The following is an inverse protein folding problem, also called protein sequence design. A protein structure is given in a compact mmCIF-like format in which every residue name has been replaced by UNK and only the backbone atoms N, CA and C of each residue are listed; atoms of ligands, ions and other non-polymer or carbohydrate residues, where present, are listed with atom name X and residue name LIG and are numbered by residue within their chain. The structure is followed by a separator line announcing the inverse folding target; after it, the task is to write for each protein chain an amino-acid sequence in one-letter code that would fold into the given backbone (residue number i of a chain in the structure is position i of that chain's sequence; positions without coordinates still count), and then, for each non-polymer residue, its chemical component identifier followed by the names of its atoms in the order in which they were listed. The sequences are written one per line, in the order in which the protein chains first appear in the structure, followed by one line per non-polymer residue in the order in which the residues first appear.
data_IF_309679989203
#
_entry.id   IF_309679989203
#
_cell.length_a   1.000
_cell.length_b   1.000
_cell.length_c   1.000
_cell.angle_alpha   90.00
_cell.angle_beta   90.00
_cell.angle_gamma   90.00
#
_symmetry.space_group_name_H-M   'P 1'
#
loop_
_entity.id
_entity.type
_entity.pdbx_description
1 polymer ?
#
# COMPACT_ATOMS: atom_id res chain seq x y z
N UNK A 1 38.30 22.00 -0.23
CA UNK A 1 37.11 20.97 0.34
C UNK A 1 36.20 21.74 0.32
N UNK A 2 35.48 20.89 -0.66
CA UNK A 2 33.86 21.66 -0.80
C UNK A 2 33.01 21.46 0.03
N UNK A 3 32.60 21.85 1.27
CA UNK A 3 31.69 22.14 2.13
C UNK A 3 30.44 22.11 2.10
N UNK A 4 29.57 20.81 1.52
CA UNK A 4 28.54 20.18 0.90
C UNK A 4 27.52 21.39 1.96
N UNK A 5 26.78 22.20 1.55
CA UNK A 5 25.56 23.15 2.72
C UNK A 5 24.78 22.12 3.04
N UNK A 6 25.10 21.96 3.90
CA UNK A 6 23.99 20.93 5.30
C UNK A 6 22.82 21.72 5.10
N UNK A 7 22.52 22.87 5.13
CA UNK A 7 20.99 23.83 5.18
C UNK A 7 20.29 23.44 3.89
N UNK A 8 21.06 23.14 2.47
CA UNK A 8 20.37 22.49 1.61
C UNK A 8 19.62 21.27 1.25
N UNK A 9 20.03 20.22 2.13
CA UNK A 9 20.29 19.10 1.97
C UNK A 9 18.52 19.24 3.29
N UNK A 10 18.78 19.81 3.79
CA UNK A 10 17.26 19.61 5.04
C UNK A 10 16.50 20.47 4.81
N UNK A 11 16.72 21.03 3.52
CA UNK A 11 15.62 21.52 2.95
C UNK A 11 14.87 20.97 1.71
N UNK A 12 15.61 19.87 0.87
CA UNK A 12 15.19 19.36 -0.31
C UNK A 12 14.74 18.09 0.30
N UNK A 13 15.19 17.47 1.49
CA UNK A 13 14.49 16.31 2.36
C UNK A 13 12.77 16.71 2.74
N UNK A 14 12.88 17.84 3.31
CA UNK A 14 11.79 18.69 3.75
C UNK A 14 10.70 18.97 2.76
N UNK A 15 11.40 18.60 1.75
CA UNK A 15 10.54 19.04 -0.41
C UNK A 15 9.70 17.92 -0.15
N UNK A 16 10.85 17.17 -0.60
CA UNK A 16 10.00 15.45 -0.70
C UNK A 16 9.20 14.91 0.07
N UNK A 17 9.64 15.09 1.74
CA UNK A 17 8.47 14.51 2.61
C UNK A 17 7.32 15.50 2.73
N UNK A 18 7.10 16.49 1.88
CA UNK A 18 5.81 17.07 1.87
C UNK A 18 5.21 16.90 0.64
N UNK A 19 5.85 16.46 -0.54
CA UNK A 19 5.31 15.46 -1.61
C UNK A 19 4.86 14.46 -1.55
N UNK A 20 5.72 13.70 -0.63
CA UNK A 20 5.38 11.92 -0.15
C UNK A 20 3.82 12.05 0.49
N UNK A 21 3.92 13.16 1.44
CA UNK A 21 2.63 13.88 2.13
C UNK A 21 1.40 13.82 1.66
N UNK A 22 1.70 14.66 0.78
CA UNK A 22 0.89 14.88 -0.34
C UNK A 22 0.33 13.50 -1.22
N UNK A 23 1.09 12.70 -1.83
CA UNK A 23 0.70 11.51 -2.34
C UNK A 23 0.02 10.83 -1.46
N UNK A 24 0.38 10.57 -0.37
CA UNK A 24 -0.11 10.00 0.85
C UNK A 24 -1.90 10.31 1.11
N UNK A 25 -1.70 11.79 1.02
CA UNK A 25 -2.88 12.15 1.32
C UNK A 25 -4.24 12.18 0.01
N UNK A 26 -3.55 11.92 -1.14
CA UNK A 26 -4.50 11.84 -2.48
C UNK A 26 -4.06 10.39 -2.20
N UNK A 27 -3.76 9.09 -2.28
CA UNK A 27 -4.09 7.87 -2.11
C UNK A 27 -5.08 7.51 -1.35
N UNK A 28 -5.08 7.92 -0.33
CA UNK A 28 -6.10 7.78 0.91
C UNK A 28 -7.51 8.19 0.46
N UNK A 29 -7.42 9.68 0.13
CA UNK A 29 -9.06 10.43 -0.54
C UNK A 29 -9.23 8.86 -1.77
N UNK A 30 -8.57 8.93 -3.13
CA UNK A 30 -9.01 8.40 -4.31
C UNK A 30 -9.58 6.51 -3.61
N UNK A 31 -8.72 6.24 -2.79
CA UNK A 31 -9.00 4.89 -1.68
C UNK A 31 -10.61 4.98 -1.27
N UNK A 32 -11.29 6.13 -0.67
CA UNK A 32 -12.16 6.66 0.11
C UNK A 32 -13.14 6.36 -0.88
N UNK A 33 -12.84 7.53 -2.16
CA UNK A 33 -13.95 7.66 -3.14
C UNK A 33 -14.45 6.09 -4.00
N UNK A 34 -13.09 5.29 -3.92
CA UNK A 34 -13.18 3.64 -4.12
C UNK A 34 -14.59 3.08 -3.35
N UNK A 35 -15.06 1.96 -4.18
CA UNK A 35 -16.10 1.09 -2.91
C UNK A 35 -15.56 -0.02 -2.70
N UNK A 36 -13.93 0.32 -2.00
CA UNK A 36 -12.97 -1.20 -1.52
C UNK A 36 -13.84 -0.56 -0.22
N UNK A 37 -14.09 -1.60 0.82
CA UNK A 37 -14.37 -1.49 2.29
C UNK A 37 -13.11 -1.07 3.09
N UNK A 38 -13.22 -0.16 3.61
CA UNK A 38 -12.30 0.43 4.66
C UNK A 38 -12.11 0.12 6.34
N UNK A 39 -11.54 -0.80 7.10
CA UNK A 39 -11.74 -1.28 8.05
C UNK A 39 -11.57 -0.13 8.90
N UNK A 40 -10.21 0.56 9.17
CA UNK A 40 -9.30 1.04 9.93
C UNK A 40 -8.66 1.67 9.72
N UNK A 41 -8.70 3.24 9.70
CA UNK A 41 -7.87 4.30 9.72
C UNK A 41 -7.29 4.57 11.30
N UNK A 42 -5.72 4.58 11.23
CA UNK A 42 -5.12 4.87 12.44
C UNK A 42 -5.08 6.48 12.50
N UNK A 43 -5.28 6.49 14.37
CA UNK A 43 -6.26 7.85 14.78
C UNK A 43 -4.65 9.08 14.30
N UNK A 44 -3.82 8.61 13.46
CA UNK A 44 -2.53 9.54 13.11
C UNK A 44 -2.66 9.54 11.11
N UNK A 45 -3.90 8.70 10.59
CA UNK A 45 -3.91 8.94 9.44
C UNK A 45 -2.67 8.51 8.35
N UNK A 46 -1.78 7.77 9.42
CA UNK A 46 -0.68 7.22 8.96
C UNK A 46 -0.75 5.77 7.82
N UNK A 47 -1.77 4.80 8.42
CA UNK A 47 -2.04 4.12 7.92
C UNK A 47 -3.42 3.49 8.11
N UNK A 48 -3.81 2.84 6.66
CA UNK A 48 -5.25 2.39 5.94
C UNK A 48 -5.51 1.11 6.20
N UNK A 49 -6.56 0.05 6.70
CA UNK A 49 -6.76 -1.03 5.94
C UNK A 49 -8.00 -1.15 5.51
N UNK A 50 -7.46 -1.76 4.27
CA UNK A 50 -8.57 -2.47 3.23
C UNK A 50 -9.37 -3.40 3.74
N UNK A 51 -10.73 -3.78 3.62
CA UNK A 51 -11.49 -5.24 4.17
C UNK A 51 -11.61 -5.79 2.75
N UNK A 52 -11.17 -7.41 2.92
CA UNK A 52 -11.15 -8.23 2.13
C UNK A 52 -12.64 -8.49 2.50
N UNK A 53 -13.49 -8.85 1.61
CA UNK A 53 -14.75 -9.15 1.45
C UNK A 53 -15.04 -10.78 1.81
N UNK A 54 -15.58 -11.03 2.92
CA UNK A 54 -15.42 -12.44 3.78
C UNK A 54 -14.85 -12.90 4.16
N UNK A 55 -13.62 -12.28 4.59
CA UNK A 55 -12.78 -12.49 5.41
C UNK A 55 -12.42 -11.71 6.57
N UNK A 56 -12.54 -12.43 7.41
CA UNK A 56 -12.58 -11.58 9.22
C UNK A 56 -10.90 -11.10 9.85
N UNK A 57 -10.10 -11.89 8.95
CA UNK A 57 -8.61 -11.83 9.46
C UNK A 57 -7.82 -11.44 8.56
N UNK A 58 -8.19 -11.15 7.28
CA UNK A 58 -7.40 -10.77 6.49
C UNK A 58 -7.90 -9.31 5.86
N UNK A 59 -6.78 -8.67 5.50
CA UNK A 59 -6.69 -7.29 5.15
C UNK A 59 -5.15 -6.97 4.39
N UNK A 60 -5.47 -5.57 3.35
CA UNK A 60 -4.66 -4.44 2.59
C UNK A 60 -4.51 -4.00 3.82
N UNK A 61 -3.00 -3.61 4.28
CA UNK A 61 -2.93 -2.91 4.87
C UNK A 61 -2.33 -1.78 4.03
N UNK A 62 -2.04 -0.22 3.97
CA UNK A 62 -1.60 0.57 3.40
C UNK A 62 -0.86 1.55 4.62
N UNK A 63 -0.05 1.59 4.68
CA UNK A 63 0.73 3.06 5.28
C UNK A 63 1.79 3.58 5.15
N UNK A 64 1.85 4.97 5.24
CA UNK A 64 2.53 5.92 4.61
C UNK A 64 4.42 5.39 5.01
N UNK A 65 4.62 5.55 4.36
CA UNK A 65 6.79 5.26 3.89
C UNK A 65 7.32 6.43 3.29
N UNK A 66 7.86 7.20 3.95
CA UNK A 66 8.75 7.95 3.12
C UNK A 66 10.16 7.88 3.34
N UNK A 67 11.10 7.74 2.64
CA UNK A 67 12.51 6.94 2.25
C UNK A 67 13.34 7.65 0.96
N UNK A 68 14.61 8.06 1.10
CA UNK A 68 15.39 8.70 0.25
C UNK A 68 14.90 7.94 -1.39
N UNK A 69 14.36 6.97 -1.47
CA UNK A 69 14.32 6.11 -2.64
C UNK A 69 13.17 6.93 -3.95
N UNK A 70 12.54 8.07 -2.68
CA UNK A 70 11.02 8.58 -3.33
C UNK A 70 9.95 7.62 -2.98
N UNK A 71 9.94 6.39 -1.90
CA UNK A 71 8.84 6.07 -1.85
C UNK A 71 7.84 6.90 -1.12
N UNK A 72 6.24 6.69 -1.28
CA UNK A 72 5.23 7.41 -0.48
C UNK A 72 4.74 6.62 0.41
N UNK A 73 4.56 4.90 0.39
CA UNK A 73 3.65 4.19 0.21
C UNK A 73 4.07 2.78 0.48
N UNK A 74 4.04 2.08 1.88
CA UNK A 74 3.85 0.57 1.59
C UNK A 74 2.31 -0.15 1.50
N UNK A 75 2.26 -1.57 0.58
CA UNK A 75 1.16 -2.26 0.68
C UNK A 75 1.39 -3.32 0.98
N UNK A 76 0.40 -3.94 1.90
CA UNK A 76 0.89 -5.09 2.54
C UNK A 76 -0.23 -6.12 2.40
N UNK A 77 -0.91 -7.82 1.48
CA UNK A 77 -1.66 -8.14 2.04
C UNK A 77 -0.99 -9.02 3.21
N UNK A 78 -2.24 -8.97 4.31
CA UNK A 78 -2.17 -9.83 5.89
C UNK A 78 -3.16 -11.03 5.55
N UNK A 79 -2.69 -12.10 6.52
CA UNK A 79 -3.22 -13.36 6.77
C UNK A 79 -4.31 -13.90 5.38
N UNK A 80 -3.87 -13.36 4.46
CA UNK A 80 -4.52 -14.05 3.37
C UNK A 80 -3.72 -15.16 2.73
N UNK A 81 -4.18 -16.55 2.91
CA UNK A 81 -3.73 -17.68 2.43
C UNK A 81 -4.55 -18.28 1.13
N UNK A 82 -3.49 -18.03 0.18
CA UNK A 82 -4.29 -18.35 -1.46
C UNK A 82 -4.06 -19.63 -1.49
N UNK A 83 -4.70 -20.44 -1.80
CA UNK A 83 -4.48 -22.12 -2.62
C UNK A 83 -3.38 -22.63 -3.30
N UNK A 84 -3.09 -21.61 -4.72
CA UNK A 84 -2.31 -21.70 -5.11
C UNK A 84 -0.86 -21.21 -4.78
N UNK A 85 0.48 -22.26 -3.82
CA UNK A 85 1.50 -21.78 -4.00
C UNK A 85 2.02 -20.72 -4.66
N UNK A 86 2.13 -20.37 -5.79
CA UNK A 86 2.65 -19.35 -6.22
C UNK A 86 1.91 -18.20 -5.99
N UNK A 87 0.74 -17.75 -5.74
CA UNK A 87 0.10 -16.36 -5.40
C UNK A 87 1.09 -16.16 -3.87
N UNK A 88 0.93 -17.15 -2.69
CA UNK A 88 1.37 -17.37 -1.92
C UNK A 88 3.22 -16.32 -1.52
N UNK A 89 3.89 -17.29 -2.75
CA UNK A 89 4.71 -16.85 -3.10
C UNK A 89 4.79 -14.98 -3.39
N UNK A 90 4.12 -15.10 -4.28
CA UNK A 90 4.22 -13.64 -4.69
C UNK A 90 3.73 -12.38 -3.59
N UNK A 91 2.59 -12.69 -2.97
CA UNK A 91 2.43 -11.48 -1.84
C UNK A 91 3.42 -12.02 -0.62
N UNK A 92 3.97 -12.77 -0.33
CA UNK A 92 4.72 -13.29 0.71
C UNK A 92 6.39 -12.41 0.23
N UNK A 93 6.33 -11.70 -0.94
CA UNK A 93 7.76 -11.24 -0.83
C UNK A 93 7.56 -9.40 -0.17
N UNK A 94 8.52 -9.13 0.40
CA UNK A 94 8.99 -8.16 1.78
C UNK A 94 8.93 -6.73 1.32
N UNK A 95 8.65 -6.44 0.40
CA UNK A 95 9.06 -4.71 -0.12
C UNK A 95 8.29 -4.28 -1.57
N UNK A 96 6.71 -3.83 -1.59
CA UNK A 96 5.81 -3.74 -1.92
C UNK A 96 5.88 -2.00 -1.33
N UNK A 97 7.19 -1.22 -2.25
CA UNK A 97 6.79 0.57 -2.08
C UNK A 97 6.59 0.80 -2.86
N UNK A 98 5.83 1.74 -3.29
CA UNK A 98 5.55 2.53 -4.76
C UNK A 98 6.15 4.27 -4.11
N UNK A 99 6.50 4.55 -5.30
CA UNK A 99 6.60 5.99 -5.60
C UNK A 99 5.45 6.90 -6.70
N UNK A 100 4.69 6.14 -7.48
CA UNK A 100 3.40 6.71 -7.82
C UNK A 100 1.80 5.96 -7.15
N UNK A 101 1.16 7.07 -7.17
CA UNK A 101 -0.32 6.22 -6.63
C UNK A 101 -0.67 5.81 -7.83
N UNK A 102 -0.53 5.82 -9.40
CA UNK A 102 -1.14 4.70 -10.40
C UNK A 102 -0.44 3.02 -9.49
N UNK A 103 1.09 3.31 -9.51
CA UNK A 103 1.65 2.01 -9.17
C UNK A 103 1.06 1.30 -7.86
N UNK A 104 0.98 1.99 -6.79
CA UNK A 104 0.30 1.95 -5.68
C UNK A 104 -1.18 1.19 -5.99
N UNK A 105 -2.25 1.84 -6.63
CA UNK A 105 -3.37 1.97 -7.18
C UNK A 105 -3.78 0.26 -7.94
N UNK A 106 -2.74 0.24 -8.83
CA UNK A 106 -2.41 -1.16 -9.71
C UNK A 106 -1.83 -2.49 -8.56
N UNK A 107 -1.11 -2.37 -7.74
CA UNK A 107 -1.24 -3.11 -7.57
C UNK A 107 -1.94 -3.86 -6.31
N UNK A 108 -2.61 -2.38 -5.70
CA UNK A 108 -3.91 -2.94 -4.72
C UNK A 108 -4.91 -3.87 -5.66
N UNK A 109 -5.11 -3.08 -7.25
CA UNK A 109 -5.80 -4.12 -7.99
C UNK A 109 -5.68 -5.40 -8.61
N UNK A 110 -4.05 -5.80 -8.54
CA UNK A 110 -3.65 -7.04 -8.60
C UNK A 110 -3.96 -8.07 -7.00
N UNK A 111 -3.88 -7.61 -5.65
CA UNK A 111 -4.15 -8.55 -4.94
C UNK A 111 -5.56 -8.87 -5.48
N UNK A 112 -6.51 -7.83 -5.50
CA UNK A 112 -7.84 -8.07 -5.54
C UNK A 112 -8.49 -8.78 -6.32
N UNK A 113 -7.83 -9.02 -7.66
CA UNK A 113 -7.61 -9.65 -8.94
C UNK A 113 -7.52 -11.03 -8.39
N UNK A 114 -6.43 -11.07 -7.70
CA UNK A 114 -5.81 -12.41 -7.52
C UNK A 114 -6.77 -13.19 -6.23
N UNK A 115 -6.99 -12.77 -5.13
CA UNK A 115 -8.13 -13.31 -4.48
C UNK A 115 -9.26 -13.72 -5.42
N UNK A 116 -10.10 -12.98 -5.76
CA UNK A 116 -11.22 -12.93 -6.53
C UNK A 116 -11.16 -13.90 -7.78
N UNK A 117 -9.74 -14.23 -8.21
CA UNK A 117 -9.42 -15.30 -9.08
C UNK A 117 -9.54 -16.76 -7.96
N UNK A 118 -8.58 -16.95 -7.00
CA UNK A 118 -9.04 -17.79 -6.21
C UNK A 118 -9.79 -18.18 -5.37
N UNK A 119 -11.10 -17.76 -4.79
CA UNK A 119 -12.10 -17.61 -4.73
C UNK A 119 -13.07 -18.38 -5.89
N UNK A 120 -12.68 -17.81 -7.24
CA UNK A 120 -13.03 -18.61 -8.22
C UNK A 120 -13.16 -19.93 -8.74
N UNK A 121 -11.56 -20.74 -7.62
CA UNK A 121 -11.01 -22.43 -7.71
C UNK A 121 -12.31 -22.75 -6.89
N UNK A 122 -13.10 -22.26 -5.87
CA UNK A 122 -13.73 -23.04 -4.85
C UNK A 122 -14.86 -23.27 -5.57
N UNK A 123 -15.66 -24.67 -5.37
CA UNK A 123 -16.55 -25.11 -5.70
C UNK A 123 -17.51 -25.04 -4.86
N UNK A 124 -18.51 -24.51 -5.24
CA UNK A 124 -19.45 -23.96 -4.67
C UNK A 124 -20.24 -25.43 -4.03
N UNK A 125 -19.97 -25.55 -2.72
CA UNK A 125 -21.20 -26.84 -2.36
C UNK A 125 -22.26 -26.28 -1.92
#
# INVERSE_FOLDING_TARGET
MLTIHRPIFNKANTFEKNISKMKWNKLVELIEESKVPIKVKSEDNSEVFLTIIDENLADIELYYKFDVNGNFVHIQLWYYNFQLISLNEKHNERNHNFKSINEAMNYINVILKDIAFDRKQIPIV
#
